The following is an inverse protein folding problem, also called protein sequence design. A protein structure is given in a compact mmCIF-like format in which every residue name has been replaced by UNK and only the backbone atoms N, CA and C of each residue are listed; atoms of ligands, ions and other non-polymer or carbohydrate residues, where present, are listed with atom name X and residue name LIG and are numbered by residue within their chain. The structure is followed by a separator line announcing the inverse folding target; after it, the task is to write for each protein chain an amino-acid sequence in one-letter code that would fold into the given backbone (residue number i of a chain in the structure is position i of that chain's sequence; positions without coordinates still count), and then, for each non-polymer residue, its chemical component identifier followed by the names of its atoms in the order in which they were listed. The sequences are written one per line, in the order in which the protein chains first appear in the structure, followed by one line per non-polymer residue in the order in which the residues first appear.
data_IF_840788547843
#
_entry.id   IF_840788547843
#
_cell.length_a   1.000
_cell.length_b   1.000
_cell.length_c   1.000
_cell.angle_alpha   90.00
_cell.angle_beta   90.00
_cell.angle_gamma   90.00
#
_symmetry.space_group_name_H-M   'P 1'
#
loop_
_entity.id
_entity.type
_entity.pdbx_description
1 polymer ?
#
# COMPACT_ATOMS: atom_id res chain seq x y z
N UNK A 1 -13.68 -70.19 5.12
CA UNK A 1 -14.49 -70.26 5.78
C UNK A 1 -15.26 -68.76 4.55
N UNK A 2 -16.54 -69.33 4.06
CA UNK A 2 -17.28 -68.57 3.16
C UNK A 2 -18.72 -68.81 3.76
N UNK A 3 -19.36 -67.83 3.68
CA UNK A 3 -20.96 -67.91 4.09
C UNK A 3 -21.86 -67.03 4.15
N UNK A 4 -22.98 -66.71 4.46
CA UNK A 4 -23.85 -66.33 3.30
C UNK A 4 -24.24 -65.69 2.67
N UNK A 5 -24.90 -65.88 1.72
CA UNK A 5 -26.14 -65.15 0.78
C UNK A 5 -27.02 -64.43 1.69
N UNK A 6 -27.77 -62.95 1.64
CA UNK A 6 -29.05 -62.82 1.62
C UNK A 6 -30.17 -62.57 0.42
N UNK A 7 -30.99 -63.08 0.12
CA UNK A 7 -31.85 -63.28 -0.99
C UNK A 7 -32.71 -61.38 -1.20
N UNK A 8 -33.05 -61.42 -2.65
CA UNK A 8 -34.13 -60.66 -3.25
C UNK A 8 -35.11 -60.66 -2.83
N UNK A 9 -35.95 -59.10 -2.61
CA UNK A 9 -37.67 -59.45 -3.21
C UNK A 9 -37.79 -57.97 -3.21
N UNK A 10 -38.26 -57.62 -4.21
CA UNK A 10 -39.16 -56.36 -5.05
C UNK A 10 -40.23 -55.90 -3.96
N UNK A 11 -40.62 -54.81 -4.60
CA UNK A 11 -41.72 -54.48 -4.31
C UNK A 11 -42.06 -52.79 -5.23
N UNK A 12 -42.76 -53.11 -6.77
CA UNK A 12 -42.71 -51.47 -7.08
C UNK A 12 -44.05 -50.85 -6.24
N UNK A 13 -43.44 -49.60 -6.62
CA UNK A 13 -45.07 -48.46 -6.13
C UNK A 13 -44.55 -47.31 -7.27
N UNK A 14 -44.97 -47.24 -8.72
CA UNK A 14 -44.79 -46.19 -9.12
C UNK A 14 -46.04 -45.65 -9.39
N UNK A 15 -45.67 -44.60 -8.14
CA UNK A 15 -47.17 -43.34 -8.01
C UNK A 15 -47.19 -42.87 -9.09
N UNK A 16 -47.77 -42.53 -10.05
CA UNK A 16 -48.55 -42.28 -10.97
C UNK A 16 -49.13 -40.79 -10.80
N UNK A 17 -48.51 -39.89 -10.54
CA UNK A 17 -49.20 -38.53 -10.23
C UNK A 17 -50.48 -37.95 -11.77
N UNK A 18 -51.32 -37.74 -11.01
CA UNK A 18 -52.43 -37.84 -11.83
C UNK A 18 -51.83 -36.16 -12.76
N UNK A 19 -51.99 -36.28 -14.03
CA UNK A 19 -52.08 -35.38 -15.05
C UNK A 19 -52.88 -34.46 -14.49
N UNK A 20 -52.56 -33.27 -13.91
CA UNK A 20 -53.65 -32.16 -13.69
C UNK A 20 -53.65 -31.69 -14.77
N UNK A 21 -55.09 -31.71 -15.30
CA UNK A 21 -55.33 -31.04 -16.55
C UNK A 21 -54.92 -29.23 -16.23
N UNK A 22 -53.90 -29.72 -17.49
CA UNK A 22 -53.79 -27.86 -17.72
C UNK A 22 -55.12 -26.91 -18.39
N UNK A 23 -55.60 -26.35 -17.19
CA UNK A 23 -56.75 -25.36 -17.01
C UNK A 23 -56.21 -24.40 -17.82
N UNK A 24 -56.92 -24.10 -18.96
CA UNK A 24 -56.24 -23.07 -20.63
C UNK A 24 -56.36 -21.96 -19.68
N UNK A 25 -55.46 -21.27 -19.45
CA UNK A 25 -55.47 -19.98 -18.86
C UNK A 25 -56.12 -19.08 -19.55
N UNK A 26 -57.60 -18.07 -19.16
CA UNK A 26 -58.14 -17.50 -20.00
C UNK A 26 -57.37 -16.19 -20.10
N UNK A 27 -57.37 -15.84 -21.79
CA UNK A 27 -56.85 -14.51 -22.66
C UNK A 27 -57.03 -13.55 -21.89
N UNK A 28 -56.83 -12.75 -21.05
CA UNK A 28 -56.97 -11.47 -20.52
C UNK A 28 -56.93 -11.13 -19.13
N UNK A 29 -56.48 -12.17 -18.47
CA UNK A 29 -55.83 -11.50 -16.73
C UNK A 29 -54.51 -10.96 -16.83
N UNK A 30 -54.75 -9.38 -16.17
CA UNK A 30 -53.42 -8.74 -16.35
C UNK A 30 -52.28 -9.87 -15.97
N UNK A 31 -51.05 -10.38 -16.32
CA UNK A 31 -50.13 -10.53 -15.57
C UNK A 31 -50.00 -9.59 -14.43
N UNK A 32 -49.86 -10.47 -13.20
CA UNK A 32 -48.94 -10.10 -12.04
C UNK A 32 -47.89 -9.37 -12.08
N UNK A 33 -47.72 -8.23 -12.35
CA UNK A 33 -45.95 -7.68 -12.76
C UNK A 33 -45.58 -7.79 -10.60
N UNK A 34 -45.01 -9.31 -10.63
CA UNK A 34 -44.18 -8.90 -9.49
C UNK A 34 -43.21 -7.82 -9.52
N UNK A 35 -44.22 -6.74 -9.07
CA UNK A 35 -43.27 -5.90 -8.38
C UNK A 35 -41.92 -6.30 -7.82
N UNK A 36 -41.01 -6.23 -8.56
CA UNK A 36 -39.71 -6.61 -7.69
C UNK A 36 -39.77 -6.35 -6.05
N UNK A 37 -39.22 -6.82 -5.10
CA UNK A 37 -39.42 -6.46 -3.71
C UNK A 37 -37.88 -5.34 -4.03
N UNK A 38 -38.68 -4.22 -3.36
CA UNK A 38 -37.71 -3.01 -3.05
C UNK A 38 -36.82 -3.69 -2.43
N UNK A 39 -35.17 -4.12 -3.38
CA UNK A 39 -33.62 -4.16 -3.50
C UNK A 39 -33.40 -3.13 -1.87
N UNK A 40 -33.25 -3.88 -0.81
CA UNK A 40 -32.52 -2.81 0.67
C UNK A 40 -31.22 -2.40 0.37
N UNK A 41 -31.38 -1.23 0.44
CA UNK A 41 -29.94 -0.07 -0.23
C UNK A 41 -29.24 -0.22 0.58
N UNK A 42 -28.13 -0.97 0.66
CA UNK A 42 -27.37 -0.46 1.24
C UNK A 42 -26.47 0.86 0.96
N UNK A 43 -26.04 2.21 1.74
CA UNK A 43 -25.50 3.19 1.87
C UNK A 43 -24.12 2.54 1.95
N UNK A 44 -22.78 2.84 1.24
CA UNK A 44 -21.53 2.59 0.85
C UNK A 44 -20.66 2.70 2.36
N UNK A 45 -20.37 1.42 2.96
CA UNK A 45 -20.07 1.47 4.38
C UNK A 45 -18.82 2.65 4.40
N UNK A 46 -18.35 3.38 5.63
CA UNK A 46 -17.28 3.97 5.31
C UNK A 46 -16.90 4.49 6.65
N UNK A 47 -15.72 4.34 7.45
CA UNK A 47 -15.79 4.33 8.16
C UNK A 47 -15.84 5.91 8.95
N UNK A 48 -16.05 6.00 10.19
CA UNK A 48 -16.29 7.81 10.94
C UNK A 48 -15.10 8.21 10.41
N UNK A 49 -14.99 9.84 10.68
CA UNK A 49 -13.48 10.42 10.52
C UNK A 49 -13.34 10.15 12.06
N UNK A 50 -13.66 9.78 12.98
CA UNK A 50 -13.22 9.69 14.17
C UNK A 50 -12.53 8.27 14.69
N UNK A 51 -13.23 7.42 13.78
CA UNK A 51 -12.28 6.10 13.56
C UNK A 51 -11.14 6.04 13.21
N UNK A 52 -11.06 6.90 11.88
CA UNK A 52 -9.77 7.44 11.38
C UNK A 52 -8.08 8.25 12.01
N UNK A 53 -9.17 8.79 12.62
CA UNK A 53 -8.21 9.67 13.80
C UNK A 53 -7.77 8.60 14.65
N UNK A 54 -8.53 8.31 15.53
CA UNK A 54 -7.91 7.13 16.59
C UNK A 54 -6.99 6.25 15.79
N UNK A 55 -7.58 5.76 14.67
CA UNK A 55 -6.07 4.35 13.96
C UNK A 55 -5.06 5.23 13.68
N UNK A 56 -5.04 6.52 13.24
CA UNK A 56 -3.50 7.89 13.18
C UNK A 56 -3.25 7.53 14.33
N UNK A 57 -3.78 7.95 15.87
CA UNK A 57 -2.97 7.50 17.02
C UNK A 57 -2.37 6.18 17.47
N UNK A 58 -2.73 5.14 16.76
CA UNK A 58 -2.53 3.90 17.10
C UNK A 58 -3.15 3.17 17.86
N UNK A 59 -4.79 3.98 18.29
CA UNK A 59 -5.52 3.13 18.88
C UNK A 59 -6.47 2.37 17.83
N UNK A 60 -7.43 1.58 18.26
CA UNK A 60 -8.85 0.54 17.61
C UNK A 60 -9.21 1.56 17.52
N UNK A 61 -9.86 1.66 15.94
CA UNK A 61 -10.92 1.66 15.43
C UNK A 61 -12.25 1.25 16.02
N UNK A 62 -13.48 1.68 16.11
CA UNK A 62 -14.43 1.38 17.23
C UNK A 62 -15.27 0.16 16.10
N UNK A 63 -15.09 0.41 14.83
CA UNK A 63 -15.85 -0.77 14.01
C UNK A 63 -14.65 -1.69 13.49
N UNK A 64 -14.77 -3.07 13.87
CA UNK A 64 -14.19 -3.69 13.09
C UNK A 64 -13.97 -3.56 11.56
N UNK A 65 -12.71 -4.10 11.20
CA UNK A 65 -12.17 -4.21 9.73
C UNK A 65 -11.97 -2.66 9.39
N UNK A 66 -11.98 -1.64 9.76
CA UNK A 66 -11.69 -0.03 9.58
C UNK A 66 -10.08 0.13 8.72
N UNK A 67 -9.48 -0.36 10.02
CA UNK A 67 -7.89 -0.88 9.92
C UNK A 67 -7.47 -2.06 9.40
N UNK A 68 -6.01 -2.63 9.14
CA UNK A 68 -5.62 -3.44 8.98
C UNK A 68 -3.72 -3.39 9.65
N UNK A 69 -3.67 -4.63 10.12
CA UNK A 69 -2.21 -4.37 10.94
C UNK A 69 -1.89 -4.33 10.03
N UNK A 70 -1.53 -5.15 8.77
CA UNK A 70 -0.57 -5.02 7.86
C UNK A 70 -0.42 -3.96 7.30
N UNK A 71 -1.36 -2.65 6.80
CA UNK A 71 -0.79 -1.50 6.19
C UNK A 71 -0.70 -0.99 7.74
N UNK A 72 0.47 0.44 7.39
CA UNK A 72 0.73 1.39 8.79
C UNK A 72 -0.15 2.38 8.79
N UNK A 73 -1.34 2.47 9.60
CA UNK A 73 -1.96 3.91 9.90
C UNK A 73 -1.33 4.77 10.97
N UNK A 74 -0.51 4.42 12.08
CA UNK A 74 -0.05 5.55 12.97
C UNK A 74 0.88 6.22 12.45
N UNK A 75 0.44 7.17 12.34
CA UNK A 75 1.40 8.50 12.78
C UNK A 75 2.34 8.51 13.25
N UNK A 76 3.95 9.34 13.05
CA UNK A 76 4.59 9.66 13.71
C UNK A 76 4.52 10.95 14.31
N UNK A 77 5.23 11.44 15.66
CA UNK A 77 4.90 12.97 15.79
C UNK A 77 5.29 13.59 14.84
N UNK A 78 6.12 13.67 14.23
CA UNK A 78 6.32 14.47 12.58
C UNK A 78 5.84 14.44 11.88
N UNK A 79 4.82 13.84 11.62
CA UNK A 79 3.82 13.19 10.19
C UNK A 79 2.09 14.18 10.72
N UNK A 80 2.01 13.90 12.60
CA UNK A 80 0.64 14.46 13.08
C UNK A 80 0.52 16.03 12.19
N UNK A 81 1.23 16.51 12.35
CA UNK A 81 0.73 18.11 12.01
C UNK A 81 1.18 18.21 10.62
N UNK A 82 1.10 17.51 10.04
CA UNK A 82 1.38 17.51 8.04
C UNK A 82 -0.04 16.91 8.00
N UNK A 83 -0.62 15.79 8.40
CA UNK A 83 -1.78 15.44 9.02
C UNK A 83 -3.01 16.19 8.96
N UNK A 84 -2.72 16.71 10.30
CA UNK A 84 -3.71 17.78 10.88
C UNK A 84 -3.84 19.11 9.62
N UNK A 85 -2.55 19.80 9.01
CA UNK A 85 -3.20 20.80 8.54
C UNK A 85 -3.62 20.50 6.56
N UNK A 86 -3.05 19.55 6.55
CA UNK A 86 -3.84 18.30 5.19
C UNK A 86 -5.52 18.40 5.79
N UNK A 87 -6.36 18.17 6.72
CA UNK A 87 -7.70 18.14 7.27
C UNK A 87 -8.13 19.57 6.89
N UNK A 88 -7.14 20.44 7.11
CA UNK A 88 -7.82 22.12 6.66
C UNK A 88 -7.57 21.93 5.41
N UNK A 89 -6.57 21.83 4.88
CA UNK A 89 -5.37 22.35 3.24
C UNK A 89 -6.91 21.86 2.13
N UNK A 90 -7.15 20.70 2.07
CA UNK A 90 -8.23 19.62 1.73
C UNK A 90 -7.19 18.61 0.62
N UNK A 91 -5.78 18.97 1.20
CA UNK A 91 -4.78 17.85 -0.13
C UNK A 91 -3.51 17.43 0.97
N UNK A 92 -3.15 16.25 0.46
CA UNK A 92 -1.88 15.80 1.24
C UNK A 92 -0.36 16.84 0.67
N UNK A 93 0.67 17.51 1.46
CA UNK A 93 1.50 17.23 0.30
C UNK A 93 3.10 16.40 1.51
N UNK A 94 3.77 15.79 0.46
CA UNK A 94 5.17 14.67 1.14
C UNK A 94 5.74 14.88 0.41
N UNK A 95 7.34 14.65 1.13
CA UNK A 95 8.67 15.13 0.43
C UNK A 95 8.80 13.45 -0.16
N UNK A 96 8.81 13.31 -1.80
CA UNK A 96 9.14 12.08 -2.22
C UNK A 96 7.55 11.57 -2.00
N UNK A 97 7.83 9.98 -1.66
CA UNK A 97 6.65 9.33 -1.99
C UNK A 97 6.01 9.35 -0.44
N UNK A 98 6.64 9.57 0.74
CA UNK A 98 6.13 9.28 1.70
C UNK A 98 6.40 8.34 2.41
N UNK A 99 7.13 7.31 2.08
CA UNK A 99 7.58 6.13 2.79
C UNK A 99 8.50 6.05 3.47
N UNK A 100 8.27 5.62 4.73
CA UNK A 100 8.66 5.43 5.88
C UNK A 100 9.89 3.84 5.21
N UNK A 101 11.45 4.36 5.87
CA UNK A 101 12.51 3.24 5.39
C UNK A 101 12.95 2.41 6.36
N UNK A 102 13.01 3.37 7.69
CA UNK A 102 13.73 2.98 8.90
C UNK A 102 13.09 2.61 10.05
N UNK A 103 11.52 2.52 9.96
CA UNK A 103 10.85 1.90 11.02
C UNK A 103 9.86 0.03 10.78
N UNK A 104 9.94 -0.34 11.79
CA UNK A 104 9.70 -1.87 11.99
C UNK A 104 8.59 -2.22 11.23
N UNK A 105 7.49 -1.18 10.67
CA UNK A 105 6.55 -1.21 10.06
C UNK A 105 6.89 -0.20 8.59
N UNK A 106 7.24 -0.98 7.51
CA UNK A 106 7.69 -0.30 6.53
C UNK A 106 6.56 0.14 5.65
N UNK A 107 5.98 0.79 4.92
CA UNK A 107 5.16 1.59 4.22
C UNK A 107 5.19 3.08 4.13
N UNK A 108 3.64 3.49 4.13
CA UNK A 108 3.07 4.77 3.74
C UNK A 108 2.01 5.06 4.34
N UNK A 109 2.37 5.37 6.45
CA UNK A 109 1.17 5.63 6.94
C UNK A 109 0.33 6.80 6.57
N UNK A 110 1.00 7.82 6.65
CA UNK A 110 0.42 9.31 6.34
C UNK A 110 0.00 9.24 4.97
N UNK A 111 0.03 8.71 4.29
CA UNK A 111 -0.66 8.50 3.18
C UNK A 111 -2.03 7.90 3.03
N UNK A 112 -1.89 6.62 3.64
CA UNK A 112 -2.73 5.89 4.22
C UNK A 112 -3.93 5.77 4.89
N UNK A 113 -3.91 7.30 5.80
CA UNK A 113 -4.37 7.37 6.60
C UNK A 113 -5.22 8.91 6.41
N UNK A 114 -4.62 9.44 5.14
CA UNK A 114 -5.15 10.78 4.09
C UNK A 114 -6.09 9.88 3.71
N UNK A 115 -5.93 8.79 2.75
CA UNK A 115 -6.49 8.36 1.99
C UNK A 115 -7.87 7.35 2.72
N UNK A 116 -7.79 7.49 3.84
CA UNK A 116 -8.94 6.61 4.61
C UNK A 116 -9.81 8.33 5.08
N UNK A 117 -8.91 9.21 5.50
CA UNK A 117 -9.86 10.87 5.83
C UNK A 117 -10.82 10.90 4.66
N UNK A 118 -10.12 10.82 3.49
CA UNK A 118 -10.84 11.38 1.81
C UNK A 118 -11.84 10.54 1.94
N UNK A 119 -11.66 9.02 2.37
CA UNK A 119 -12.69 7.96 2.59
C UNK A 119 -14.11 8.34 3.32
N UNK A 120 -13.83 8.37 4.77
CA UNK A 120 -14.54 8.94 5.55
C UNK A 120 -15.38 9.99 5.22
N UNK A 121 -15.11 11.20 4.17
CA UNK A 121 -15.76 12.41 3.83
C UNK A 121 -16.17 11.99 3.14
N UNK A 122 -16.32 11.31 2.12
CA UNK A 122 -15.95 10.98 0.47
C UNK A 122 -15.33 12.25 -0.06
N UNK A 123 -14.07 12.11 -0.24
CA UNK A 123 -13.63 13.28 -0.92
C UNK A 123 -13.01 12.73 -1.96
N UNK A 124 -12.14 12.93 -2.88
CA UNK A 124 -10.92 12.19 -3.73
C UNK A 124 -9.77 12.78 -2.78
N UNK A 125 -9.24 11.64 -2.90
CA UNK A 125 -7.46 11.97 -2.58
C UNK A 125 -6.80 12.73 -2.68
N UNK A 126 -5.92 13.71 -2.62
CA UNK A 126 -5.47 14.31 -3.43
C UNK A 126 -3.99 14.70 -2.72
N UNK A 127 -3.11 13.91 -3.27
CA UNK A 127 -1.08 14.18 -2.50
C UNK A 127 -0.15 14.60 -3.58
N UNK A 128 0.01 15.75 -3.69
CA UNK A 128 1.56 16.10 -4.01
C UNK A 128 2.72 15.23 -3.35
N UNK A 129 3.62 14.60 -4.11
CA UNK A 129 4.75 14.56 -4.22
C UNK A 129 5.87 15.48 -4.57
N UNK A 130 6.44 15.92 -3.45
CA UNK A 130 7.35 17.16 -3.53
C UNK A 130 8.75 16.34 -4.16
N UNK A 131 9.34 17.03 -4.94
CA UNK A 131 10.77 16.68 -5.36
C UNK A 131 11.69 16.71 -4.29
N UNK A 132 12.29 15.99 -4.05
CA UNK A 132 13.38 16.05 -2.79
C UNK A 132 14.66 16.98 -3.32
N UNK A 133 14.94 17.34 -4.67
CA UNK A 133 15.87 18.03 -5.00
C UNK A 133 15.64 19.75 -5.01
N UNK A 134 14.37 19.96 -5.30
CA UNK A 134 13.67 20.86 -4.69
C UNK A 134 14.16 21.70 -6.13
N UNK A 135 14.43 21.45 -7.38
CA UNK A 135 14.46 22.23 -8.95
C UNK A 135 13.72 21.12 -9.58
N UNK A 136 13.34 19.91 -9.04
CA UNK A 136 12.47 19.03 -10.14
C UNK A 136 10.90 19.43 -9.69
N UNK A 137 10.14 19.16 -10.71
CA UNK A 137 8.32 19.06 -11.27
C UNK A 137 8.06 18.28 -9.95
N UNK A 138 7.08 18.96 -9.03
CA UNK A 138 6.20 17.78 -8.39
C UNK A 138 4.81 16.92 -9.11
N UNK A 139 5.04 16.25 -8.50
CA UNK A 139 3.85 15.19 -9.14
C UNK A 139 2.60 15.42 -7.98
N UNK A 140 1.43 15.47 -8.46
CA UNK A 140 0.29 15.01 -8.14
C UNK A 140 -0.29 14.01 -8.45
N UNK A 141 -0.64 13.40 -7.48
CA UNK A 141 -1.71 12.01 -7.43
C UNK A 141 -3.11 12.53 -6.91
N UNK A 142 -4.08 11.96 -7.65
CA UNK A 142 -5.43 12.08 -7.46
C UNK A 142 -6.15 10.91 -7.40
N UNK A 143 -6.61 10.06 -6.24
CA UNK A 143 -6.99 8.98 -6.43
C UNK A 143 -8.51 9.61 -6.37
N UNK A 144 -9.58 8.45 -6.94
CA UNK A 144 -10.78 8.83 -7.24
C UNK A 144 -11.45 8.04 -6.27
N UNK A 145 -10.99 6.62 -6.31
CA UNK A 145 -11.68 5.47 -5.22
C UNK A 145 -12.25 6.18 -4.14
N UNK A 146 -12.21 6.80 -2.95
CA UNK A 146 -12.51 7.32 -1.83
C UNK A 146 -14.02 7.72 -2.11
N UNK A 147 -14.13 8.33 -3.77
CA UNK A 147 -16.10 9.31 -3.75
C UNK A 147 -16.84 7.67 -3.91
N UNK A 148 -16.06 6.45 -4.48
CA UNK A 148 -16.86 5.02 -4.15
C UNK A 148 -17.92 5.37 -5.16
N UNK A 149 -17.47 5.75 -6.56
CA UNK A 149 -17.95 6.01 -7.71
C UNK A 149 -17.95 5.03 -8.54
N UNK A 150 -18.87 4.14 -9.41
CA UNK A 150 -18.66 3.13 -10.12
C UNK A 150 -17.85 3.99 -11.49
N UNK A 151 -18.53 4.97 -11.92
CA UNK A 151 -18.17 5.71 -13.25
C UNK A 151 -17.61 7.28 -12.85
N UNK A 152 -16.31 7.36 -12.96
CA UNK A 152 -15.59 8.33 -12.32
C UNK A 152 -15.07 9.21 -13.89
N UNK A 153 -15.81 9.09 -14.76
CA UNK A 153 -15.45 9.45 -16.13
C UNK A 153 -15.71 11.43 -16.19
N UNK A 154 -16.56 11.99 -15.62
CA UNK A 154 -17.25 13.26 -15.71
C UNK A 154 -16.06 13.89 -14.22
N UNK A 155 -15.70 13.38 -13.35
CA UNK A 155 -15.14 13.39 -12.26
C UNK A 155 -13.49 14.01 -12.80
N UNK A 156 -12.95 12.45 -13.18
CA UNK A 156 -11.82 12.64 -14.36
C UNK A 156 -11.18 13.47 -15.23
N UNK A 157 -12.25 13.76 -16.15
CA UNK A 157 -12.14 14.77 -17.25
C UNK A 157 -12.18 16.42 -16.64
N UNK A 158 -12.50 16.48 -15.30
CA UNK A 158 -13.08 17.51 -14.99
C UNK A 158 -11.47 17.86 -13.85
N UNK A 159 -10.93 16.95 -13.67
CA UNK A 159 -9.54 16.80 -13.27
C UNK A 159 -8.28 17.48 -14.25
N UNK A 160 -8.55 16.50 -15.33
CA UNK A 160 -8.07 17.16 -16.41
C UNK A 160 -8.24 18.34 -16.94
N UNK A 161 -9.31 18.62 -17.25
CA UNK A 161 -9.66 20.34 -17.50
C UNK A 161 -8.89 21.16 -16.48
N UNK A 162 -8.71 21.02 -15.36
CA UNK A 162 -8.50 21.96 -14.36
C UNK A 162 -7.08 21.58 -14.18
N UNK A 163 -6.10 20.73 -14.58
CA UNK A 163 -4.92 20.13 -14.81
C UNK A 163 -4.55 20.97 -15.97
N UNK A 164 -4.76 21.66 -17.42
CA UNK A 164 -4.69 21.73 -18.46
C UNK A 164 -4.71 23.26 -17.94
N UNK A 165 -6.02 23.84 -17.61
CA UNK A 165 -5.92 24.98 -17.25
C UNK A 165 -4.90 26.09 -16.15
N UNK A 166 -4.09 25.07 -15.33
CA UNK A 166 -3.50 25.30 -14.42
C UNK A 166 -1.77 24.77 -15.41
N UNK A 167 -1.63 24.59 -16.10
CA UNK A 167 -0.33 24.41 -16.69
C UNK A 167 0.38 22.78 -16.62
N UNK A 168 -0.13 21.89 -15.47
CA UNK A 168 -0.04 21.18 -15.37
C UNK A 168 -0.20 19.39 -16.76
N UNK A 169 1.23 18.55 -16.85
CA UNK A 169 1.18 17.82 -17.32
C UNK A 169 0.69 16.57 -17.23
N UNK A 170 -0.82 15.91 -17.25
CA UNK A 170 -0.80 14.74 -17.24
C UNK A 170 0.08 13.45 -17.87
N UNK A 171 0.10 13.05 -16.91
CA UNK A 171 0.96 11.24 -16.92
C UNK A 171 0.31 10.53 -17.61
N UNK A 172 0.71 9.64 -18.21
CA UNK A 172 -0.22 8.54 -19.24
C UNK A 172 0.43 6.77 -18.38
N UNK A 173 -0.08 6.18 -18.48
CA UNK A 173 -0.19 4.78 -18.31
C UNK A 173 1.41 3.93 -18.33
N UNK A 174 1.62 4.40 -19.57
CA UNK A 174 3.00 4.10 -19.57
C UNK A 174 4.25 4.78 -19.06
N UNK A 175 3.88 6.04 -18.78
CA UNK A 175 4.90 6.81 -17.28
C UNK A 175 4.56 6.16 -16.15
N UNK A 176 3.01 6.58 -15.48
CA UNK A 176 3.31 5.88 -14.18
C UNK A 176 2.10 5.08 -14.22
N UNK A 177 2.32 3.62 -13.55
CA UNK A 177 1.50 2.96 -13.67
C UNK A 177 0.32 3.21 -12.48
N UNK A 178 -0.59 2.64 -12.34
CA UNK A 178 -1.76 2.53 -11.01
C UNK A 178 -1.33 2.04 -9.83
N UNK A 179 -0.13 0.93 -10.33
CA UNK A 179 0.61 0.99 -8.60
C UNK A 179 1.66 1.47 -7.95
N UNK A 180 2.07 2.59 -8.67
CA UNK A 180 3.10 3.66 -8.35
C UNK A 180 2.01 4.67 -7.61
N UNK A 181 0.97 3.90 -6.65
CA UNK A 181 0.60 5.60 -5.65
C UNK A 181 1.28 5.50 -4.46
N UNK A 182 1.33 6.67 -4.15
CA UNK A 182 1.80 6.81 -2.04
C UNK A 182 1.40 6.50 -1.22
N UNK A 183 0.28 4.73 -1.52
CA UNK A 183 -0.48 4.47 -0.81
C UNK A 183 -0.48 3.15 -0.76
N UNK A 184 -0.42 2.46 0.49
CA UNK A 184 -0.53 0.90 0.26
C UNK A 184 -1.80 0.46 0.34
N UNK A 185 -2.06 -0.74 -0.32
CA UNK A 185 -3.31 -1.35 -0.81
C UNK A 185 -3.14 -3.09 -1.19
N UNK A 186 -4.12 -3.33 0.20
CA UNK A 186 -3.84 -5.09 0.15
C UNK A 186 -5.17 -5.39 -1.00
N UNK A 187 -4.89 -6.06 -2.04
CA UNK A 187 -5.24 -6.84 -3.21
C UNK A 187 -7.20 -7.33 -2.34
N UNK A 188 -8.18 -7.03 -3.10
CA UNK A 188 -9.34 -7.70 -2.20
C UNK A 188 -8.71 -9.38 -2.44
N UNK A 189 -8.79 -10.39 -1.62
CA UNK A 189 -8.64 -11.46 -2.01
C UNK A 189 -10.07 -11.90 -2.26
N UNK A 190 -10.47 -12.37 -3.79
CA UNK A 190 -11.19 -12.99 -4.28
C UNK A 190 -11.60 -14.22 -3.53
N UNK A 191 -13.24 -14.37 -3.40
CA UNK A 191 -13.52 -16.12 -2.71
C UNK A 191 -13.18 -17.11 -3.30
N UNK A 192 -12.18 -17.77 -3.21
CA UNK A 192 -12.12 -18.76 -4.32
C UNK A 192 -10.42 -18.87 -4.98
N UNK A 193 -9.42 -17.50 -4.83
CA UNK A 193 -8.80 -17.21 -4.98
C UNK A 193 -7.82 -17.92 -4.03
N UNK A 194 -6.69 -19.24 -3.93
CA UNK A 194 -5.83 -19.77 -2.88
C UNK A 194 -5.14 -18.41 -2.44
N UNK A 195 -4.96 -18.84 -0.84
CA UNK A 195 -4.00 -17.41 -0.42
C UNK A 195 -2.98 -17.71 -1.16
N UNK A 196 -2.02 -16.49 -1.45
CA UNK A 196 -0.56 -16.63 -1.72
C UNK A 196 -0.13 -17.06 -0.14
N UNK A 197 0.20 -18.43 0.04
CA UNK A 197 0.83 -18.82 1.28
C UNK A 197 1.92 -17.46 1.33
N UNK A 198 1.88 -17.42 2.77
CA UNK A 198 2.94 -16.42 3.55
C UNK A 198 4.31 -16.69 3.33
N UNK A 199 4.57 -15.93 2.58
CA UNK A 199 6.01 -16.09 2.14
C UNK A 199 6.94 -17.38 2.85
N UNK A 200 7.08 -16.52 4.22
CA UNK A 200 7.34 -17.50 5.11
C UNK A 200 7.40 -18.44 5.70
N UNK A 201 6.69 -19.63 5.24
CA UNK A 201 5.49 -20.93 5.16
C UNK A 201 6.73 -21.14 3.97
N UNK A 202 6.56 -20.83 2.20
CA UNK A 202 6.98 -20.97 1.48
C UNK A 202 8.53 -20.90 1.57
N UNK A 203 9.25 -20.69 2.49
CA UNK A 203 10.37 -20.04 2.40
C UNK A 203 10.98 -21.84 3.67
N UNK A 204 10.10 -21.66 4.25
CA UNK A 204 10.36 -22.78 5.57
C UNK A 204 10.61 -23.80 5.11
N UNK A 205 9.08 -24.20 4.11
CA UNK A 205 9.08 -25.11 3.29
C UNK A 205 10.30 -25.53 1.86
N UNK A 206 10.56 -24.40 1.59
CA UNK A 206 11.94 -24.39 0.71
C UNK A 206 13.35 -25.02 1.43
N UNK A 207 13.21 -24.74 2.57
CA UNK A 207 14.15 -25.22 3.46
C UNK A 207 14.31 -26.68 4.14
N UNK A 208 13.19 -27.43 4.31
CA UNK A 208 12.62 -28.54 4.64
C UNK A 208 12.91 -29.09 3.65
N UNK A 209 12.46 -29.05 2.41
CA UNK A 209 13.15 -29.64 0.80
C UNK A 209 14.42 -29.50 0.63
N UNK A 210 14.84 -29.01 0.71
CA UNK A 210 16.60 -29.00 0.88
C UNK A 210 17.17 -29.63 2.25
N UNK A 211 17.02 -29.92 3.21
CA UNK A 211 17.12 -30.47 4.22
C UNK A 211 16.78 -32.67 3.98
N UNK A 212 15.65 -32.21 3.66
CA UNK A 212 14.89 -33.79 3.10
C UNK A 212 16.04 -34.44 1.95
N UNK A 213 16.94 -33.57 1.25
CA UNK A 213 17.79 -34.10 0.01
C UNK A 213 19.07 -34.53 0.64
N UNK A 214 19.92 -34.04 2.01
CA UNK A 214 20.82 -34.47 2.23
C UNK A 214 20.84 -35.94 2.82
N UNK A 215 19.87 -36.10 3.67
CA UNK A 215 19.64 -37.54 4.59
C UNK A 215 19.78 -38.82 3.63
N UNK A 216 19.28 -38.68 2.44
CA UNK A 216 19.60 -39.95 1.75
C UNK A 216 20.41 -40.33 0.69
N UNK A 217 21.54 -39.34 0.84
CA UNK A 217 22.89 -39.78 0.27
C UNK A 217 23.76 -40.64 0.82
N UNK A 218 23.32 -41.95 1.21
CA UNK A 218 24.07 -42.30 1.83
C UNK A 218 24.87 -44.03 1.25
N UNK A 219 25.94 -43.43 0.50
CA UNK A 219 27.47 -44.55 0.17
C UNK A 219 28.27 -43.91 -1.11
N UNK A 220 28.97 -43.19 -0.34
CA UNK A 220 30.09 -43.16 -0.99
C UNK A 220 31.29 -43.80 -0.50
N UNK A 221 31.97 -44.01 -1.11
CA UNK A 221 33.54 -45.50 -0.76
C UNK A 221 34.57 -45.12 0.61
N UNK A 222 34.86 -45.88 1.53
CA UNK A 222 35.84 -45.64 2.71
C UNK A 222 37.23 -45.26 2.05
N UNK A 223 37.45 -43.79 2.01
CA UNK A 223 39.04 -43.52 2.38
C UNK A 223 39.87 -44.11 3.06
N UNK A 224 41.42 -45.10 2.97
CA UNK A 224 41.41 -45.85 4.29
C UNK A 224 42.66 -44.67 4.59
N UNK A 225 42.64 -45.00 5.95
CA UNK A 225 43.78 -44.57 6.95
C UNK A 225 44.79 -43.69 6.56
N UNK A 226 45.47 -43.04 6.53
CA UNK A 226 46.69 -42.16 7.16
C UNK A 226 46.61 -41.78 8.31
N UNK A 227 47.66 -42.77 9.32
CA UNK A 227 47.77 -41.91 10.35
C UNK A 227 49.04 -40.64 10.42
N UNK A 228 48.29 -39.32 10.63
CA UNK A 228 49.32 -38.65 11.12
C UNK A 228 48.89 -37.60 12.70
N UNK A 229 49.74 -37.96 13.20
CA UNK A 229 50.00 -37.44 14.87
C UNK A 229 50.45 -35.98 15.27
N UNK A 230 49.80 -35.37 15.88
CA UNK A 230 50.41 -34.36 17.05
C UNK A 230 50.14 -32.65 16.25
N UNK A 231 48.96 -32.59 17.22
CA UNK A 231 49.67 -30.98 18.50
C UNK A 231 49.02 -29.94 17.96
N UNK A 232 48.21 -29.10 19.00
CA UNK A 232 48.29 -27.23 18.93
C UNK A 232 47.18 -26.47 18.86
N UNK A 233 46.46 -26.33 20.35
CA UNK A 233 45.49 -25.51 19.89
C UNK A 233 45.99 -23.79 19.58
N UNK A 234 45.08 -23.31 19.14
CA UNK A 234 45.55 -22.37 18.73
C UNK A 234 43.79 -21.29 18.19
N UNK A 235 43.19 -20.41 18.85
CA UNK A 235 41.88 -19.69 18.62
C UNK A 235 42.40 -18.83 17.25
N UNK A 236 41.66 -19.02 16.41
CA UNK A 236 41.75 -18.73 14.70
C UNK A 236 40.64 -18.40 14.37
N UNK A 237 39.51 -18.78 14.59
CA UNK A 237 38.11 -18.90 13.96
C UNK A 237 38.08 -17.60 13.22
N UNK A 238 38.64 -16.38 13.39
CA UNK A 238 38.35 -14.71 13.01
C UNK A 238 39.32 -14.66 11.25
N UNK A 239 40.14 -15.05 11.24
CA UNK A 239 40.50 -14.17 9.88
C UNK A 239 40.08 -15.53 8.69
N UNK A 240 39.65 -16.48 8.98
CA UNK A 240 39.01 -17.27 8.07
C UNK A 240 37.56 -16.55 7.30
N UNK A 241 36.93 -16.26 8.00
CA UNK A 241 35.66 -15.33 7.75
C UNK A 241 35.82 -14.36 6.88
N UNK A 242 36.48 -13.01 7.35
CA UNK A 242 36.87 -12.10 6.97
C UNK A 242 37.71 -12.18 5.26
N UNK A 243 38.37 -13.32 5.47
CA UNK A 243 39.39 -13.25 3.93
C UNK A 243 38.16 -13.96 3.24
N UNK A 244 37.38 -15.03 3.52
CA UNK A 244 35.97 -15.47 2.25
C UNK A 244 35.29 -14.35 2.53
N UNK A 245 34.93 -13.78 3.19
CA UNK A 245 34.25 -12.36 2.82
C UNK A 245 34.61 -11.34 1.39
N UNK A 246 36.22 -11.42 1.88
CA UNK A 246 36.80 -10.21 1.04
C UNK A 246 37.12 -11.15 -0.40
N UNK A 247 37.55 -11.94 -0.23
CA UNK A 247 37.32 -13.06 -1.38
C UNK A 247 36.02 -13.18 -2.29
N UNK A 248 34.76 -13.12 -1.73
CA UNK A 248 33.64 -13.18 -2.51
C UNK A 248 33.03 -11.51 -2.80
N UNK A 249 33.58 -10.76 -2.32
CA UNK A 249 33.60 -9.19 -2.81
C UNK A 249 34.55 -9.11 -4.04
N UNK A 250 35.10 -9.50 -4.15
CA UNK A 250 36.65 -9.32 -4.83
C UNK A 250 36.24 -10.24 -6.56
N UNK A 251 35.33 -11.17 -6.11
CA UNK A 251 34.20 -11.85 -7.79
C UNK A 251 34.08 -11.07 -8.04
N UNK A 252 32.55 -10.78 -6.73
CA UNK A 252 31.56 -9.69 -7.53
C UNK A 252 32.33 -8.47 -8.35
N UNK A 253 32.92 -7.79 -8.38
CA UNK A 253 33.81 -6.63 -8.71
C UNK A 253 34.39 -7.41 -9.77
N UNK A 254 35.39 -8.19 -9.76
CA UNK A 254 35.70 -8.65 -11.32
C UNK A 254 34.92 -9.08 -12.67
N UNK A 255 33.62 -10.00 -11.67
CA UNK A 255 32.36 -10.35 -12.83
C UNK A 255 31.75 -8.83 -13.08
N UNK A 256 31.55 -7.67 -12.07
CA UNK A 256 30.80 -6.84 -12.87
C UNK A 256 31.47 -5.83 -13.73
N UNK A 257 32.84 -6.21 -13.61
CA UNK A 257 34.32 -5.48 -14.52
C UNK A 257 33.78 -6.24 -15.61
N UNK A 258 33.76 -7.50 -15.98
CA UNK A 258 33.64 -8.34 -17.46
C UNK A 258 32.37 -7.66 -17.66
N UNK A 259 31.18 -7.86 -17.05
CA UNK A 259 29.87 -7.52 -17.76
C UNK A 259 30.35 -5.72 -18.09
N UNK A 260 30.70 -4.93 -17.64
CA UNK A 260 30.90 -3.36 -18.24
C UNK A 260 32.30 -3.49 -19.51
N UNK A 261 32.77 -4.41 -19.78
CA UNK A 261 33.81 -4.54 -20.66
C UNK A 261 32.87 -5.32 -21.97
N UNK A 262 32.08 -5.76 -21.66
CA UNK A 262 31.49 -6.61 -22.98
C UNK A 262 30.20 -5.77 -23.31
N UNK A 263 29.76 -4.79 -22.58
CA UNK A 263 29.13 -3.97 -23.31
C UNK A 263 29.51 -2.62 -23.93
N UNK A 264 31.03 -2.14 -22.81
CA UNK A 264 31.84 -1.59 -24.11
C UNK A 264 32.19 -1.60 -25.33
N UNK A 265 32.21 -3.17 -25.74
CA UNK A 265 32.42 -3.95 -27.16
C UNK A 265 31.45 -4.14 -28.04
N UNK A 266 30.22 -3.34 -27.46
CA UNK A 266 28.60 -3.21 -28.15
C UNK A 266 28.07 -4.43 -27.70
N UNK A 267 28.13 -4.87 -26.96
CA UNK A 267 27.43 -5.98 -26.50
C UNK A 267 26.17 -4.92 -25.44
N UNK A 268 24.20 -5.33 -25.91
CA UNK A 268 23.55 -5.01 -25.44
C UNK A 268 22.80 -5.72 -24.33
N UNK A 269 22.02 -5.16 -23.29
CA UNK A 269 21.57 -5.90 -22.43
C UNK A 269 20.79 -7.27 -23.03
N UNK A 270 20.25 -7.56 -24.17
CA UNK A 270 19.70 -8.61 -24.99
C UNK A 270 20.89 -9.85 -25.90
N UNK A 271 21.89 -9.30 -25.53
CA UNK A 271 22.99 -10.40 -25.92
C UNK A 271 23.35 -11.53 -24.81
N UNK A 272 23.31 -12.78 -25.37
CA UNK A 272 23.14 -13.72 -24.35
C UNK A 272 24.90 -13.94 -23.42
N UNK A 273 25.46 -13.29 -23.84
CA UNK A 273 26.70 -13.40 -23.38
C UNK A 273 27.09 -12.42 -22.16
N UNK A 274 26.33 -11.03 -22.34
CA UNK A 274 25.49 -9.92 -21.35
C UNK A 274 24.77 -10.67 -20.69
N UNK A 275 23.46 -11.62 -21.08
CA UNK A 275 22.51 -12.20 -19.46
C UNK A 275 23.63 -13.01 -19.26
N UNK A 276 24.23 -13.98 -19.65
CA UNK A 276 24.73 -14.78 -18.55
C UNK A 276 26.16 -14.47 -17.71
N UNK A 277 26.39 -12.91 -18.23
CA UNK A 277 27.43 -12.73 -17.19
C UNK A 277 26.59 -11.75 -15.78
N UNK A 278 25.64 -11.06 -16.06
CA UNK A 278 24.51 -10.83 -15.16
C UNK A 278 24.24 -11.72 -14.43
N UNK A 279 23.25 -12.87 -14.83
CA UNK A 279 23.20 -13.86 -13.77
C UNK A 279 23.70 -14.45 -12.90
N UNK A 280 25.51 -14.88 -13.24
CA UNK A 280 26.63 -15.05 -12.87
C UNK A 280 26.68 -13.83 -11.47
N UNK A 281 26.91 -12.91 -12.20
CA UNK A 281 26.99 -11.45 -11.53
C UNK A 281 25.64 -11.24 -9.92
N UNK A 282 24.44 -12.01 -10.48
CA UNK A 282 23.31 -12.15 -9.21
C UNK A 282 23.96 -13.21 -8.27
N UNK A 283 24.48 -14.19 -8.95
CA UNK A 283 24.63 -15.46 -7.91
C UNK A 283 25.61 -14.96 -6.94
N UNK A 284 26.62 -14.30 -7.56
CA UNK A 284 27.94 -13.84 -6.69
C UNK A 284 27.39 -12.79 -5.40
N UNK A 285 26.58 -11.90 -5.58
CA UNK A 285 25.91 -11.22 -4.95
C UNK A 285 25.32 -11.82 -3.95
N UNK A 286 24.56 -13.02 -3.84
CA UNK A 286 23.76 -13.57 -3.35
C UNK A 286 24.31 -14.18 -2.20
N UNK A 287 25.66 -15.08 -2.81
CA UNK A 287 26.51 -14.68 -1.87
C UNK A 287 27.06 -14.14 -1.00
N UNK A 288 27.91 -13.13 -1.64
CA UNK A 288 28.16 -12.16 -0.55
C UNK A 288 27.30 -11.69 -0.05
N UNK A 289 25.98 -11.57 0.30
CA UNK A 289 24.99 -11.24 1.18
C UNK A 289 24.76 -11.75 2.65
N UNK A 290 24.94 -13.36 2.00
CA UNK A 290 24.70 -14.86 2.88
C UNK A 290 26.07 -14.42 3.61
N UNK A 291 27.07 -14.72 3.31
CA UNK A 291 28.13 -14.48 4.17
C UNK A 291 28.04 -13.09 5.25
N UNK A 292 27.74 -11.97 4.81
CA UNK A 292 27.31 -10.81 5.47
C UNK A 292 26.11 -10.82 6.56
N UNK A 293 25.46 -11.55 6.18
CA UNK A 293 24.32 -12.23 7.31
C UNK A 293 24.42 -13.03 8.23
N UNK A 294 25.42 -13.86 7.64
CA UNK A 294 25.49 -15.06 9.11
C UNK A 294 26.29 -13.93 10.37
N UNK A 295 27.57 -12.82 10.33
CA UNK A 295 28.01 -12.46 11.02
C UNK A 295 27.17 -11.58 12.06
N UNK A 296 26.12 -11.48 11.75
CA UNK A 296 24.80 -10.43 12.69
C UNK A 296 23.97 -11.34 13.64
N UNK A 297 24.30 -12.43 13.44
CA UNK A 297 23.80 -13.91 14.24
C UNK A 297 24.44 -14.12 15.43
N UNK A 298 25.80 -13.95 15.09
CA UNK A 298 27.05 -14.34 16.00
C UNK A 298 27.60 -13.58 17.57
N UNK A 299 26.83 -12.27 17.39
CA UNK A 299 26.87 -11.17 18.92
C UNK A 299 26.00 -11.81 19.69
N UNK A 300 26.54 -12.38 21.06
CA UNK A 300 25.66 -12.45 22.20
C UNK A 300 25.09 -11.12 22.93
N UNK A 301 24.07 -11.37 22.61
CA UNK A 301 23.47 -10.28 23.81
C UNK A 301 23.92 -10.02 25.31
N UNK A 302 24.79 -9.32 25.49
CA UNK A 302 25.33 -8.96 26.55
C UNK A 302 23.97 -7.64 26.81
N UNK A 303 23.87 -8.59 28.57
CA UNK A 303 22.52 -7.51 29.08
C UNK A 303 22.62 -6.49 30.15
N UNK A 304 22.13 -4.99 28.96
CA UNK A 304 22.26 -4.08 29.69
C UNK A 304 20.66 -3.69 30.24
N UNK A 305 20.42 -4.26 31.18
CA UNK A 305 19.46 -4.06 32.22
C UNK A 305 20.43 -2.79 33.18
N UNK A 306 19.73 -1.96 33.23
CA UNK A 306 20.00 -0.70 34.18
C UNK A 306 20.46 0.47 33.62
N UNK A 307 19.72 1.43 34.16
CA UNK A 307 19.88 3.21 33.92
C UNK A 307 19.35 4.25 32.95
N UNK A 308 17.62 4.27 32.94
CA UNK A 308 17.20 4.93 32.33
C UNK A 308 15.94 5.92 33.59
N UNK A 309 16.17 5.58 34.70
CA UNK A 309 14.96 6.37 35.63
C UNK A 309 15.94 7.66 35.99
N UNK A 310 16.66 8.45 35.47
CA UNK A 310 16.74 10.13 36.21
C UNK A 310 16.91 11.29 35.25
N UNK A 311 16.22 11.57 34.17
CA UNK A 311 16.26 12.31 33.23
C UNK A 311 14.96 13.24 33.13
N UNK A 312 13.76 12.79 34.17
CA UNK A 312 12.45 14.08 34.01
C UNK A 312 12.28 14.69 35.37
N UNK A 313 13.08 15.05 36.36
CA UNK A 313 13.04 16.71 36.67
C UNK A 313 13.97 17.44 36.77
N UNK A 314 13.82 18.27 35.77
CA UNK A 314 14.86 19.66 35.99
C UNK A 314 14.86 20.27 34.51
N UNK A 315 13.47 20.84 34.47
CA UNK A 315 13.03 22.20 33.63
C UNK A 315 11.79 22.78 33.63
N UNK A 316 11.71 23.46 35.47
CA UNK A 316 10.82 24.55 35.90
C UNK A 316 11.47 25.47 37.08
N UNK A 317 11.30 26.77 36.85
CA UNK A 317 11.45 27.96 37.27
C UNK A 317 12.71 28.77 36.89
N UNK A 318 12.61 30.01 37.00
CA UNK A 318 14.06 30.87 36.20
C UNK A 318 12.96 31.75 35.91
N UNK A 319 12.01 32.87 36.50
CA UNK A 319 11.74 34.28 36.53
C UNK A 319 12.58 34.84 35.54
N UNK A 320 12.66 35.89 34.80
CA UNK A 320 13.75 37.25 34.26
C UNK A 320 12.91 38.29 33.95
N UNK A 321 11.79 39.46 34.70
CA UNK A 321 11.87 40.60 34.47
C UNK A 321 12.71 41.29 33.57
N UNK A 322 12.50 42.14 32.63
CA UNK A 322 13.26 43.32 32.37
C UNK A 322 12.87 43.88 30.84
N UNK A 323 12.38 44.93 30.80
CA UNK A 323 12.61 46.06 30.21
C UNK A 323 11.59 46.18 28.64
N UNK A 324 10.59 46.69 28.90
CA UNK A 324 10.22 48.54 28.03
C UNK A 324 11.55 48.34 26.68
N UNK A 325 10.41 48.76 25.57
CA UNK A 325 11.05 49.74 24.52
C UNK A 325 9.91 49.94 23.69
N UNK A 326 9.44 51.23 24.11
CA UNK A 326 8.42 51.88 23.11
C UNK A 326 8.83 52.34 21.61
N UNK A 327 7.76 51.78 20.77
CA UNK A 327 7.33 52.98 19.99
C UNK A 327 6.69 52.83 18.20
N UNK A 328 5.37 52.85 18.52
CA UNK A 328 4.82 53.99 17.55
C UNK A 328 4.26 53.20 15.79
N UNK A 329 3.03 53.28 15.14
CA UNK A 329 2.40 52.90 14.39
C UNK A 329 2.47 53.23 13.38
N UNK A 330 1.75 52.40 12.19
CA UNK A 330 1.45 52.84 10.77
C UNK A 330 0.66 51.42 10.61
N UNK A 331 -0.77 51.71 10.61
CA UNK A 331 -1.76 52.16 9.73
C UNK A 331 -1.77 52.03 8.56
N UNK A 332 -2.73 51.42 7.80
CA UNK A 332 -3.67 50.49 6.33
C UNK A 332 -2.41 50.24 5.67
N UNK A 333 -3.22 49.11 4.56
CA UNK A 333 -4.92 48.72 4.34
C UNK A 333 -4.96 48.09 3.38
N UNK A 334 -5.46 46.75 3.59
CA UNK A 334 -6.13 45.67 2.59
C UNK A 334 -7.45 45.45 2.66
N UNK A 335 -7.88 46.28 1.24
CA UNK A 335 -9.49 45.94 1.05
C UNK A 335 -9.28 44.36 0.27
N UNK A 336 -9.93 43.98 1.10
CA UNK A 336 -10.43 42.47 0.43
C UNK A 336 -11.98 42.69 -0.81
N UNK A 337 -11.28 43.13 -1.76
CA UNK A 337 -12.03 42.89 -3.01
C UNK A 337 -12.74 40.92 -2.80
N UNK A 338 -13.81 41.85 -2.57
CA UNK A 338 -14.72 39.86 -2.41
C UNK A 338 -15.10 40.50 -4.33
N UNK A 339 -14.15 39.97 -5.10
CA UNK A 339 -14.67 39.15 -6.49
C UNK A 339 -15.45 37.89 -6.14
N UNK A 340 -17.01 38.19 -6.74
CA UNK A 340 -17.85 37.10 -7.04
C UNK A 340 -17.34 35.90 -7.29
N UNK A 341 -17.19 34.87 -6.69
CA UNK A 341 -17.10 33.31 -6.56
C UNK A 341 -18.08 32.71 -8.22
N UNK A 342 -17.43 32.57 -8.91
CA UNK A 342 -18.25 31.85 -10.19
C UNK A 342 -19.08 30.28 -9.44
N UNK A 343 -19.92 30.64 -9.06
CA UNK A 343 -21.19 29.57 -8.62
C UNK A 343 -20.93 28.54 -9.30
N UNK A 344 -21.07 28.91 -10.77
CA UNK A 344 -21.15 27.52 -11.59
C UNK A 344 -20.28 26.53 -11.49
N UNK A 345 -18.70 26.16 -11.19
CA UNK A 345 -17.83 25.63 -10.85
C UNK A 345 -18.73 24.25 -10.08
N UNK A 346 -19.12 24.56 -8.79
CA UNK A 346 -19.27 23.43 -7.53
C UNK A 346 -20.62 22.36 -8.41
N UNK A 347 -21.15 22.74 -9.38
CA UNK A 347 -22.47 21.54 -9.64
C UNK A 347 -21.55 20.75 -9.76
N UNK A 348 -20.59 20.07 -10.75
CA UNK A 348 -20.62 19.00 -11.10
C UNK A 348 -20.52 17.67 -10.22
N UNK A 349 -19.36 18.01 -8.79
CA UNK A 349 -19.09 16.90 -8.18
C UNK A 349 -20.25 16.79 -7.18
N UNK A 350 -21.30 17.65 -7.17
CA UNK A 350 -22.38 17.37 -6.45
C UNK A 350 -23.45 16.57 -7.62
N UNK A 351 -23.68 16.45 -9.06
CA UNK A 351 -24.26 16.21 -9.51
C UNK A 351 -24.04 14.32 -9.83
N UNK A 352 -22.47 14.59 -10.23
CA UNK A 352 -22.10 12.71 -10.03
C UNK A 352 -22.29 12.26 -8.98
N UNK A 353 -22.49 12.61 -7.22
CA UNK A 353 -23.10 12.19 -6.45
C UNK A 353 -24.20 11.61 -6.15
N UNK A 354 -24.98 12.03 -7.30
CA UNK A 354 -27.14 11.63 -7.26
C UNK A 354 -26.78 10.15 -7.09
N UNK A 355 -27.26 9.42 -5.75
CA UNK A 355 -26.94 8.03 -5.33
C UNK A 355 -27.19 7.67 -6.07
N UNK A 356 -26.13 7.15 -6.46
CA UNK A 356 -25.61 6.06 -7.35
C UNK A 356 -25.97 5.10 -6.35
N UNK A 357 -26.60 4.41 -6.71
CA UNK A 357 -27.27 2.57 -6.06
C UNK A 357 -26.02 1.49 -6.73
N UNK A 358 -25.63 1.46 -5.93
CA UNK A 358 -24.74 0.35 -5.42
C UNK A 358 -25.05 -0.89 -4.98
N UNK A 359 -25.43 -2.43 -5.96
CA UNK A 359 -25.81 -3.42 -5.23
C UNK A 359 -25.35 -3.98 -3.92
N UNK A 360 -25.46 -4.27 -2.87
CA UNK A 360 -24.94 -4.72 -1.45
C UNK A 360 -23.90 -5.63 -1.65
N UNK A 361 -23.46 -6.62 -2.79
CA UNK A 361 -22.44 -7.24 -3.26
C UNK A 361 -21.46 -6.72 -4.00
N UNK A 362 -21.68 -5.58 -4.12
CA UNK A 362 -20.37 -4.62 -4.56
C UNK A 362 -19.39 -4.31 -3.71
N UNK A 363 -17.91 -4.80 -3.84
CA UNK A 363 -16.81 -4.08 -2.93
C UNK A 363 -16.65 -2.54 -2.68
N UNK A 364 -17.94 -2.02 -3.37
CA UNK A 364 -17.35 -0.24 -2.85
C UNK A 364 -18.50 -0.20 -1.71
N UNK A 365 -19.44 -1.17 -1.08
CA UNK A 365 -20.52 -1.10 -0.60
C UNK A 365 -19.63 -1.96 1.02
N UNK A 366 -19.51 -2.87 0.71
CA UNK A 366 -18.42 -3.55 1.93
C UNK A 366 -17.39 -3.35 1.95
N UNK A 367 -16.55 -2.93 1.15
CA UNK A 367 -14.89 -3.32 2.10
C UNK A 367 -14.38 -1.83 2.42
N UNK A 368 -13.44 -1.71 2.91
CA UNK A 368 -13.12 -0.68 3.74
C UNK A 368 -11.59 -0.02 2.53
N UNK A 369 -11.70 1.01 2.34
CA UNK A 369 -10.57 1.81 1.24
C UNK A 369 -9.35 1.31 1.19
N UNK A 370 -8.57 0.73 2.08
CA UNK A 370 -7.39 0.04 2.04
C UNK A 370 -7.57 -1.75 1.40
N UNK A 371 -8.53 -1.99 0.92
CA UNK A 371 -9.07 -2.88 -0.09
C UNK A 371 -9.41 -2.65 -1.19
N UNK A 372 -9.92 -1.13 -1.58
CA UNK A 372 -10.36 -0.89 -2.79
C UNK A 372 -8.99 -0.96 -3.49
N UNK A 373 -9.25 -0.84 -5.05
CA UNK A 373 -7.87 -0.64 -5.83
C UNK A 373 -7.92 0.94 -6.32
N UNK A 374 -6.77 1.85 -6.24
CA UNK A 374 -6.53 3.01 -6.32
C UNK A 374 -7.17 2.89 -7.82
N UNK A 375 -7.78 4.30 -8.43
CA UNK A 375 -8.43 5.01 -9.59
C UNK A 375 -7.43 6.64 -9.53
N UNK A 376 -6.21 6.55 -10.10
CA UNK A 376 -5.16 7.07 -9.92
C UNK A 376 -5.07 8.19 -10.93
N UNK A 377 -5.30 9.13 -11.22
CA UNK A 377 -4.33 10.06 -11.90
C UNK A 377 -3.26 11.02 -11.66
N UNK A 378 -2.46 11.43 -12.63
CA UNK A 378 -0.98 12.04 -11.81
C UNK A 378 -0.97 13.00 -12.99
N UNK A 379 -0.55 14.05 -12.35
CA UNK A 379 -0.51 15.38 -12.77
C UNK A 379 1.00 15.82 -12.73
N UNK A 380 2.34 16.37 -13.39
CA UNK A 380 3.33 16.41 -13.22
C UNK A 380 3.22 18.58 -13.65
N UNK A 381 4.32 18.70 -12.90
CA UNK A 381 4.35 20.49 -12.80
C UNK A 381 5.11 21.07 -11.86
N UNK A 382 5.26 22.52 -11.38
CA UNK A 382 5.71 23.55 -11.34
C UNK A 382 4.95 23.67 -9.95
N UNK A 383 6.16 23.50 -8.02
CA UNK A 383 5.49 23.51 -7.20
C UNK A 383 4.59 24.64 -6.84
N UNK A 384 4.45 25.40 -7.81
CA UNK A 384 3.47 26.74 -7.49
C UNK A 384 2.28 25.83 -7.76
N UNK A 385 2.01 25.40 -9.44
CA UNK A 385 0.60 24.92 -10.13
C UNK A 385 0.28 23.65 -9.61
N UNK A 386 1.47 22.76 -9.07
CA UNK A 386 0.50 21.66 -8.40
C UNK A 386 -0.05 22.25 -7.05
N UNK A 387 0.21 23.07 -6.08
CA UNK A 387 0.06 23.44 -4.82
C UNK A 387 -1.86 24.19 -5.44
N UNK A 388 -1.55 25.04 -6.20
CA UNK A 388 -2.72 25.53 -7.37
C UNK A 388 -3.84 25.14 -7.19
N UNK A 389 -3.57 23.46 -8.24
CA UNK A 389 -4.60 22.39 -8.70
C UNK A 389 -4.68 21.85 -7.27
N UNK A 390 -4.22 21.37 -6.44
CA UNK A 390 -4.24 20.65 -5.44
C UNK A 390 -5.42 21.45 -4.16
N UNK A 391 -5.10 22.99 -4.41
CA UNK A 391 -6.31 24.09 -3.85
C UNK A 391 -7.79 23.79 -4.52
N UNK A 392 -7.75 24.04 -5.89
CA UNK A 392 -9.05 24.26 -6.69
C UNK A 392 -9.87 23.12 -6.69
N UNK A 393 -9.14 22.17 -6.49
CA UNK A 393 -9.51 20.79 -6.53
C UNK A 393 -10.18 20.28 -4.73
N UNK A 394 -9.75 20.46 -3.91
CA UNK A 394 -10.12 20.54 -2.58
C UNK A 394 -10.89 21.53 -2.76
N UNK A 395 -11.53 22.66 -3.34
CA UNK A 395 -12.54 23.42 -3.02
C UNK A 395 -13.40 23.09 -3.61
N UNK A 396 -13.45 23.02 -4.95
CA UNK A 396 -14.57 21.74 -5.88
C UNK A 396 -15.43 21.02 -5.23
N UNK A 397 -14.53 19.84 -4.43
CA UNK A 397 -14.96 18.57 -3.60
C UNK A 397 -15.72 19.29 -2.81
N UNK A 398 -14.92 20.45 -1.93
CA UNK A 398 -15.70 20.94 -0.63
C UNK A 398 -17.06 21.29 -0.93
N UNK A 399 -17.10 22.15 -2.02
CA UNK A 399 -18.05 22.75 -2.61
C UNK A 399 -19.08 22.27 -2.58
N UNK A 400 -19.07 20.62 -3.23
CA UNK A 400 -20.34 19.66 -3.67
C UNK A 400 -20.71 19.07 -2.56
N UNK A 401 -19.85 18.89 -1.27
CA UNK A 401 -20.21 18.58 0.20
C UNK A 401 -21.50 19.16 0.85
N UNK A 402 -20.99 20.59 1.04
CA UNK A 402 -21.50 21.32 1.54
C UNK A 402 -23.23 21.43 0.82
N UNK A 403 -24.03 21.37 -0.18
CA UNK A 403 -24.82 21.00 -0.39
C UNK A 403 -25.83 19.82 -0.66
N UNK A 404 -25.61 19.20 0.58
CA UNK A 404 -25.92 17.67 1.14
C UNK A 404 -26.01 18.05 2.44
#
# INVERSE_FOLDING_TARGET
MAGPFGRFTAYTAVLRRPCRAARAAAPGAPRRVHRSAPVAMAQPWRPTPDDVDRLSRGEGATKRGTGNSNIPHRLSAEERPVFESSKKKGYLAVRGTGARKAHARHGHPLPNSWRQHCDARGLPCVVIEQDRSGGGEDTVVVDLAPLRLLDCSEVSERCRELARRLGLRQLLPEERGTEDVPFDVAPVRMPGAAAPQPQKQQQQQQQQQLRGHEENGGQGPEPAAAAGDGGGGGSGGGDGAARELAAAAAAVEAQAGLVRALKERGGTNQSPEVQAGVQTLLKLKAHLAALQGGEQQQQPQQDEDEDEEQQQQQVQEGEGDGEESSAGPATEGAEAAAGEAPEAAGAAWGLARRRQVLPDAHPYAKNAIWQLPPRPLFFEGARAEAKEFAKALAAEAAGGAARR
#
